data_IF_976455610656
#
_entry.id   IF_976455610656
#
_cell.length_a   1.000
_cell.length_b   1.000
_cell.length_c   1.000
_cell.angle_alpha   90.00
_cell.angle_beta   90.00
_cell.angle_gamma   90.00
#
_symmetry.space_group_name_H-M   'P 1'
#
loop_
_entity.id
_entity.type
_entity.pdbx_description
1 polymer ?
#
# COMPACT_ATOMS: atom_id res chain seq x y z
N UNK A 1 -36.68 24.09 39.25
CA UNK A 1 -37.44 23.08 39.80
C UNK A 1 -36.98 21.81 40.53
N UNK A 2 -37.06 21.56 41.62
CA UNK A 2 -35.99 20.28 42.58
C UNK A 2 -35.28 19.31 41.34
N UNK A 3 -34.10 18.45 41.64
CA UNK A 3 -33.80 18.08 42.90
C UNK A 3 -32.26 18.10 42.98
N UNK A 4 -31.96 18.23 44.17
CA UNK A 4 -30.76 18.07 44.82
C UNK A 4 -30.96 16.27 45.53
N UNK A 5 -29.69 15.91 45.56
CA UNK A 5 -29.00 14.88 46.68
C UNK A 5 -28.53 13.65 46.21
N UNK A 6 -28.18 12.82 47.20
CA UNK A 6 -26.91 13.09 48.51
C UNK A 6 -25.89 11.55 47.94
N UNK A 7 -24.83 12.08 48.49
CA UNK A 7 -23.78 10.86 49.16
C UNK A 7 -23.80 9.56 48.86
N UNK A 8 -22.42 8.81 48.91
CA UNK A 8 -21.63 8.57 49.87
C UNK A 8 -20.61 7.91 49.34
N UNK A 9 -19.00 8.07 50.00
CA UNK A 9 -17.82 7.31 50.15
C UNK A 9 -17.87 6.61 51.04
N UNK A 10 -17.64 5.03 51.28
CA UNK A 10 -16.75 5.00 52.55
C UNK A 10 -15.58 3.40 51.95
N UNK A 11 -14.51 3.33 52.71
CA UNK A 11 -13.44 3.24 52.38
C UNK A 11 -13.28 1.90 53.72
N UNK A 12 -12.12 0.87 53.35
CA UNK A 12 -11.01 0.50 53.73
C UNK A 12 -11.39 -1.20 54.02
N UNK A 13 -10.50 -1.95 53.52
CA UNK A 13 -10.11 -2.84 54.61
C UNK A 13 -8.87 -3.69 53.89
N UNK A 14 -7.66 -3.89 54.01
CA UNK A 14 -6.97 -4.74 53.42
C UNK A 14 -6.38 -6.12 54.14
N UNK A 15 -5.36 -7.12 54.63
CA UNK A 15 -5.26 -7.69 53.61
C UNK A 15 -4.84 -9.19 54.66
N UNK A 16 -4.59 -10.35 53.67
CA UNK A 16 -3.14 -11.17 54.47
C UNK A 16 -2.98 -12.82 53.42
N UNK A 17 -2.08 -12.87 52.57
CA UNK A 17 -0.94 -13.56 53.46
C UNK A 17 -1.45 -15.19 53.19
N UNK A 18 -0.68 -15.70 52.26
CA UNK A 18 0.78 -16.36 52.51
C UNK A 18 1.72 -17.80 51.84
N UNK A 19 2.76 -17.06 51.09
CA UNK A 19 3.68 -18.54 51.08
C UNK A 19 3.48 -19.81 50.63
N UNK A 20 4.09 -19.89 49.64
CA UNK A 20 5.30 -20.80 50.16
C UNK A 20 6.25 -20.77 48.47
N UNK A 21 7.70 -20.56 48.88
CA UNK A 21 8.67 -20.88 48.71
C UNK A 21 9.38 -22.20 47.95
N UNK A 22 9.92 -22.46 46.97
CA UNK A 22 10.79 -23.59 46.83
C UNK A 22 11.88 -23.02 46.42
N UNK A 23 13.17 -23.04 47.25
CA UNK A 23 14.15 -23.43 47.23
C UNK A 23 14.85 -24.58 46.75
N UNK A 24 15.85 -24.62 46.04
CA UNK A 24 16.50 -26.24 45.63
C UNK A 24 18.04 -25.80 45.39
N UNK A 25 18.47 -26.31 46.17
CA UNK A 25 20.05 -26.75 46.16
C UNK A 25 21.17 -27.45 45.59
N UNK A 26 21.84 -27.47 44.79
CA UNK A 26 23.05 -28.17 44.29
C UNK A 26 23.04 -29.48 44.16
N UNK A 27 23.95 -29.82 43.11
CA UNK A 27 25.01 -30.89 43.47
C UNK A 27 26.03 -30.43 42.38
N UNK A 28 27.18 -30.03 42.76
CA UNK A 28 28.33 -30.27 42.15
C UNK A 28 29.02 -31.34 42.07
N UNK A 29 29.84 -31.90 40.58
CA UNK A 29 30.41 -33.27 40.75
C UNK A 29 31.59 -33.07 39.80
N UNK A 30 32.94 -32.47 40.90
CA UNK A 30 34.31 -32.55 39.83
C UNK A 30 34.55 -34.12 39.89
N UNK A 31 34.86 -34.59 38.55
CA UNK A 31 36.17 -35.26 38.32
C UNK A 31 37.06 -34.96 37.42
N UNK A 32 38.39 -35.37 38.01
CA UNK A 32 39.65 -34.73 37.30
C UNK A 32 39.80 -36.02 36.80
N UNK A 33 40.32 -35.87 35.19
CA UNK A 33 40.58 -36.93 34.42
C UNK A 33 41.22 -36.38 33.17
N UNK A 34 42.37 -36.06 33.42
CA UNK A 34 43.71 -35.52 32.39
C UNK A 34 44.08 -37.01 32.04
N UNK A 35 44.08 -37.36 30.54
CA UNK A 35 45.16 -37.89 29.92
C UNK A 35 45.86 -37.18 28.40
N UNK A 36 46.82 -37.23 28.32
CA UNK A 36 47.26 -36.27 27.69
C UNK A 36 48.26 -37.14 26.56
N UNK A 37 47.87 -36.68 25.26
CA UNK A 37 48.92 -36.54 24.17
C UNK A 37 47.92 -38.69 23.47
N UNK A 38 48.20 -38.37 21.84
CA UNK A 38 48.61 -37.93 20.99
C UNK A 38 48.13 -37.70 19.51
N UNK A 39 48.23 -36.23 18.80
CA UNK A 39 47.81 -36.59 17.24
C UNK A 39 46.84 -37.45 16.60
N UNK A 40 46.31 -36.36 15.79
CA UNK A 40 46.10 -36.49 14.26
C UNK A 40 45.57 -35.15 14.04
N UNK A 41 46.33 -34.34 13.14
CA UNK A 41 45.86 -33.22 12.17
C UNK A 41 44.99 -34.03 11.29
N UNK A 42 43.75 -33.03 10.44
CA UNK A 42 43.10 -33.20 9.94
C UNK A 42 41.82 -32.56 9.83
N UNK A 43 41.70 -31.16 8.75
CA UNK A 43 40.48 -30.38 8.19
C UNK A 43 39.02 -31.15 8.63
N UNK A 44 38.43 -30.48 8.91
CA UNK A 44 36.97 -29.64 8.26
C UNK A 44 36.44 -28.88 9.59
N UNK A 45 37.02 -27.56 8.71
CA UNK A 45 36.14 -26.41 9.67
C UNK A 45 35.20 -26.12 8.24
N UNK A 46 34.24 -26.56 7.92
CA UNK A 46 32.91 -26.24 7.05
C UNK A 46 32.87 -25.28 7.22
N UNK A 47 32.86 -23.75 6.94
CA UNK A 47 31.81 -23.06 6.52
C UNK A 47 30.78 -22.75 6.32
N UNK A 48 29.73 -23.35 7.26
CA UNK A 48 28.16 -22.96 7.25
C UNK A 48 28.37 -21.47 7.42
N UNK A 49 28.60 -20.58 6.35
CA UNK A 49 27.94 -19.64 5.93
C UNK A 49 26.50 -19.61 5.44
N UNK A 50 25.58 -19.86 6.34
CA UNK A 50 24.52 -20.03 5.94
C UNK A 50 24.56 -18.28 5.08
N UNK A 51 24.16 -18.14 3.81
CA UNK A 51 23.34 -16.84 3.37
C UNK A 51 22.10 -16.74 4.43
N UNK A 52 21.64 -16.14 5.18
CA UNK A 52 20.48 -15.69 5.44
C UNK A 52 20.37 -15.07 3.88
N UNK A 53 19.31 -15.56 3.69
CA UNK A 53 18.47 -14.43 2.23
C UNK A 53 18.19 -13.15 2.60
N UNK A 54 19.00 -12.58 2.39
CA UNK A 54 18.94 -11.04 2.20
C UNK A 54 17.60 -11.03 2.15
N UNK A 55 16.39 -10.72 2.73
CA UNK A 55 15.48 -9.70 2.15
C UNK A 55 16.43 -8.81 1.84
N UNK A 56 16.25 -8.77 0.17
CA UNK A 56 15.99 -7.53 -0.33
C UNK A 56 15.46 -6.49 0.53
N UNK A 57 15.94 -5.91 1.25
CA UNK A 57 15.32 -4.46 1.93
C UNK A 57 14.15 -3.81 1.01
N UNK A 58 13.01 -4.09 0.81
CA UNK A 58 12.12 -3.12 0.02
C UNK A 58 12.46 -1.72 0.62
N UNK A 59 12.80 -1.59 -0.80
CA UNK A 59 13.06 -0.15 -0.89
C UNK A 59 12.18 0.68 -0.28
N UNK A 60 12.71 1.92 0.69
CA UNK A 60 12.23 2.63 1.63
C UNK A 60 10.92 3.28 1.23
N UNK A 61 10.03 2.37 1.10
CA UNK A 61 8.01 2.53 1.18
C UNK A 61 8.09 2.81 2.00
N UNK A 62 6.89 3.98 2.26
CA UNK A 62 6.36 4.13 3.12
C UNK A 62 5.78 5.76 2.79
N UNK A 63 4.20 5.83 4.09
CA UNK A 63 3.82 7.17 3.81
C UNK A 63 3.87 8.05 4.66
N UNK A 64 3.39 9.47 4.15
CA UNK A 64 3.16 10.29 5.13
C UNK A 64 1.88 10.76 5.06
N UNK A 65 1.08 10.99 6.32
CA UNK A 65 -0.33 11.40 6.99
C UNK A 65 0.09 13.03 7.07
N UNK A 66 -0.58 13.65 6.44
CA UNK A 66 -0.26 15.22 6.75
C UNK A 66 -1.64 16.04 6.86
N UNK A 67 -1.71 16.87 7.76
CA UNK A 67 -2.73 18.08 8.45
C UNK A 67 -2.57 19.46 7.91
N UNK A 68 -3.50 19.93 7.35
CA UNK A 68 -2.99 21.29 6.95
C UNK A 68 -4.47 21.94 6.49
N UNK A 69 -3.90 23.09 6.56
CA UNK A 69 -5.19 24.36 6.58
C UNK A 69 -6.46 24.49 7.96
N UNK A 70 -7.45 25.28 7.53
CA UNK A 70 -8.05 25.57 8.38
C UNK A 70 -9.66 25.82 8.20
N UNK A 71 -10.39 24.66 8.16
CA UNK A 71 -10.41 23.45 9.35
C UNK A 71 -9.46 22.75 8.77
N UNK A 72 -8.46 22.11 9.38
CA UNK A 72 -7.56 20.98 9.25
C UNK A 72 -7.82 19.68 8.52
N UNK A 73 -7.27 19.33 7.56
CA UNK A 73 -7.63 18.65 6.54
C UNK A 73 -6.59 17.72 6.18
N UNK A 74 -6.83 16.52 6.14
CA UNK A 74 -5.68 15.35 5.89
C UNK A 74 -5.47 15.34 4.12
N UNK A 75 -3.96 14.98 4.55
CA UNK A 75 -3.94 14.66 2.76
C UNK A 75 -2.59 13.73 2.85
N UNK A 76 -2.35 12.71 2.33
CA UNK A 76 -1.09 11.36 2.03
C UNK A 76 -0.27 11.58 0.81
N UNK A 77 1.05 11.47 1.43
CA UNK A 77 1.98 11.37 0.31
C UNK A 77 2.63 10.00 0.28
N UNK A 78 2.71 9.10 -0.67
CA UNK A 78 3.36 7.48 -0.17
C UNK A 78 4.71 8.06 -1.18
N UNK A 79 5.60 7.52 -0.55
CA UNK A 79 6.91 7.51 -1.16
C UNK A 79 7.89 6.15 -1.58
N UNK A 80 8.53 6.17 -2.91
CA UNK A 80 8.98 4.83 -3.37
C UNK A 80 10.25 5.29 -3.58
N UNK A 81 11.64 5.55 -2.27
CA UNK A 81 12.21 6.52 -2.69
C UNK A 81 13.92 5.90 -3.63
N UNK A 82 13.78 4.51 -3.47
CA UNK A 82 14.36 3.37 -4.63
C UNK A 82 13.98 3.77 -6.03
N UNK A 83 12.27 3.72 -6.43
CA UNK A 83 11.69 4.24 -7.51
C UNK A 83 12.02 6.03 -8.00
N UNK A 84 12.37 6.47 -6.89
CA UNK A 84 12.10 8.05 -7.10
C UNK A 84 10.46 8.44 -7.61
N UNK A 85 9.75 7.59 -6.96
CA UNK A 85 8.40 7.94 -7.19
C UNK A 85 7.83 8.60 -5.68
N UNK A 86 6.76 8.96 -5.87
CA UNK A 86 5.72 9.75 -5.26
C UNK A 86 4.18 9.43 -5.86
N UNK A 87 3.35 9.16 -4.89
CA UNK A 87 1.96 9.05 -5.12
C UNK A 87 1.46 9.97 -3.76
N UNK A 88 0.84 11.32 -4.38
CA UNK A 88 0.12 12.06 -3.46
C UNK A 88 -1.58 12.09 -3.42
N UNK A 89 -2.13 12.06 -2.30
CA UNK A 89 -3.30 11.79 -2.65
C UNK A 89 -4.22 13.67 -1.73
N UNK A 90 -4.43 14.43 -2.73
CA UNK A 90 -5.09 15.55 -2.05
C UNK A 90 -5.81 15.54 -1.40
N UNK A 91 -6.25 16.61 -0.12
CA UNK A 91 -6.94 16.98 0.88
C UNK A 91 -8.53 16.77 0.39
N UNK A 92 -9.51 16.30 0.76
CA UNK A 92 -10.95 16.36 0.51
C UNK A 92 -11.44 17.98 0.13
N UNK A 93 -12.26 18.03 -1.21
CA UNK A 93 -12.93 19.50 -1.07
C UNK A 93 -14.30 19.67 -0.06
N UNK A 94 -14.76 18.54 0.35
CA UNK A 94 -15.67 18.26 1.28
C UNK A 94 -15.60 17.59 2.29
N UNK A 95 -14.95 17.90 3.99
CA UNK A 95 -14.49 17.14 4.77
C UNK A 95 -16.11 16.44 5.31
N UNK A 96 -17.15 16.49 5.37
CA UNK A 96 -18.64 15.15 5.53
C UNK A 96 -18.58 14.28 4.49
N UNK A 97 -18.37 14.33 3.64
CA UNK A 97 -18.49 13.43 2.36
C UNK A 97 -17.25 13.04 1.90
N UNK A 98 -16.34 13.63 1.91
CA UNK A 98 -14.56 13.34 1.68
C UNK A 98 -14.81 13.34 0.34
N UNK A 99 -15.39 14.12 -0.16
CA UNK A 99 -15.28 14.39 -1.74
C UNK A 99 -14.52 14.95 -2.23
N UNK A 100 -14.22 14.88 -3.85
CA UNK A 100 -13.22 15.53 -4.31
C UNK A 100 -11.13 14.87 -3.54
N UNK A 101 -10.88 13.84 -3.48
CA UNK A 101 -9.79 13.26 -3.29
C UNK A 101 -9.72 12.99 -4.36
N UNK A 102 -8.11 13.14 -5.15
CA UNK A 102 -7.50 12.86 -6.29
C UNK A 102 -6.12 12.42 -6.27
N UNK A 103 -5.65 11.41 -6.88
CA UNK A 103 -4.43 11.07 -6.63
C UNK A 103 -3.54 11.89 -7.88
N UNK A 104 -2.11 12.54 -7.14
CA UNK A 104 -1.22 13.06 -8.64
C UNK A 104 0.03 12.15 -8.28
N UNK A 105 0.67 11.49 -9.65
CA UNK A 105 1.85 11.34 -9.52
C UNK A 105 2.99 12.59 -9.69
N UNK A 106 3.81 12.14 -8.71
CA UNK A 106 5.06 12.86 -8.94
C UNK A 106 6.30 12.29 -8.80
N UNK A 107 7.63 12.62 -8.29
CA UNK A 107 9.71 12.21 -8.58
C UNK A 107 10.05 13.01 -7.47
N UNK A 108 10.59 12.44 -6.86
CA UNK A 108 11.83 12.46 -5.89
C UNK A 108 13.21 13.35 -6.53
N UNK A 109 13.10 14.10 -6.24
CA UNK A 109 14.24 14.89 -7.08
C UNK A 109 15.63 15.21 -5.94
N UNK A 110 15.28 15.13 -5.08
CA UNK A 110 16.22 15.14 -4.11
C UNK A 110 16.18 14.54 -2.41
N UNK A 111 17.18 13.97 -2.05
CA UNK A 111 17.06 13.17 -0.63
C UNK A 111 18.48 13.43 0.48
N UNK A 112 18.54 14.17 0.88
CA UNK A 112 19.68 15.10 1.63
C UNK A 112 18.83 15.37 3.49
N UNK A 113 19.90 14.88 4.70
CA UNK A 113 19.41 15.19 5.49
C UNK A 113 18.23 14.77 6.65
N UNK A 114 17.49 13.71 5.69
CA UNK A 114 16.35 13.47 6.22
C UNK A 114 15.30 14.16 5.57
N UNK A 115 15.60 15.33 4.73
CA UNK A 115 14.94 15.83 3.69
C UNK A 115 14.22 15.44 2.41
N UNK A 116 13.22 14.76 1.68
CA UNK A 116 13.42 14.53 1.02
C UNK A 116 12.24 15.75 -0.06
N UNK A 117 13.23 15.92 -1.31
CA UNK A 117 12.01 16.93 -2.41
C UNK A 117 11.64 16.29 -3.41
N UNK A 118 10.19 16.85 -3.49
CA UNK A 118 9.74 16.04 -4.54
C UNK A 118 8.78 16.85 -5.37
N UNK A 119 8.29 16.79 -6.77
CA UNK A 119 7.80 17.25 -7.78
C UNK A 119 6.51 16.44 -7.51
N UNK A 120 5.32 17.26 -8.00
CA UNK A 120 3.95 16.78 -8.55
C UNK A 120 3.80 17.11 -9.82
N UNK A 121 3.17 16.48 -10.34
CA UNK A 121 2.43 16.95 -11.73
C UNK A 121 1.48 17.57 -11.97
N UNK A 122 0.89 18.63 -12.01
CA UNK A 122 -0.67 19.10 -12.00
C UNK A 122 -0.86 19.84 -13.00
N UNK A 123 -1.45 19.61 -14.22
CA UNK A 123 -1.76 20.39 -15.16
C UNK A 123 -2.14 21.95 -15.13
N UNK A 124 -1.53 23.22 -15.69
CA UNK A 124 -0.96 22.55 -16.59
C UNK A 124 0.89 23.01 -15.94
N UNK A 125 0.92 23.22 -14.59
CA UNK A 125 2.55 22.89 -14.35
C UNK A 125 2.93 22.31 -13.53
N UNK A 126 4.22 22.54 -12.61
CA UNK A 126 4.57 21.73 -11.31
C UNK A 126 4.52 22.18 -9.72
N UNK A 127 4.17 21.36 -8.83
CA UNK A 127 4.25 22.02 -7.73
C UNK A 127 5.24 21.06 -6.89
N UNK A 128 6.46 21.69 -6.18
CA UNK A 128 7.13 21.29 -5.61
C UNK A 128 7.07 21.35 -3.89
N UNK A 129 7.51 20.24 -3.40
CA UNK A 129 7.21 20.11 -2.19
C UNK A 129 8.10 19.05 -1.45
N UNK A 130 8.21 19.82 0.16
CA UNK A 130 9.31 18.83 0.81
C UNK A 130 8.69 18.20 1.68
N UNK A 131 9.50 16.99 2.01
CA UNK A 131 9.14 16.39 3.24
C UNK A 131 10.42 16.62 4.32
N UNK A 132 10.16 17.09 5.57
CA UNK A 132 11.27 16.97 6.65
C UNK A 132 11.02 15.62 7.41
N UNK A 133 11.90 14.76 7.07
CA UNK A 133 11.49 13.68 8.20
C UNK A 133 11.85 13.73 9.68
N UNK A 134 12.88 14.51 10.09
CA UNK A 134 13.00 14.78 11.53
C UNK A 134 12.67 15.45 11.99
N UNK A 135 11.62 16.72 11.04
CA UNK A 135 10.40 17.65 11.75
C UNK A 135 9.14 17.31 11.59
N UNK A 136 9.27 16.27 11.14
CA UNK A 136 7.66 15.44 10.49
C UNK A 136 7.02 16.23 10.33
N UNK A 137 7.61 16.91 9.13
CA UNK A 137 6.96 18.46 8.15
C UNK A 137 6.73 18.49 6.89
N UNK A 138 5.67 18.59 6.45
CA UNK A 138 5.67 18.90 5.11
C UNK A 138 5.48 20.04 4.46
N UNK A 139 6.33 21.17 4.21
CA UNK A 139 6.56 22.37 3.35
C UNK A 139 6.17 22.37 2.20
N UNK A 140 4.98 23.37 1.95
CA UNK A 140 4.50 23.94 0.25
C UNK A 140 5.37 25.33 0.24
N UNK A 141 6.50 25.51 0.01
CA UNK A 141 6.95 26.51 -0.85
C UNK A 141 6.12 27.77 -0.98
N UNK A 142 6.19 29.24 -0.78
CA UNK A 142 5.57 30.07 -1.32
C UNK A 142 5.67 30.38 -2.85
N UNK A 143 5.65 31.69 -2.66
CA UNK A 143 6.61 32.32 -3.59
C UNK A 143 7.27 33.70 -2.99
N UNK A 144 8.92 34.11 -3.71
CA UNK A 144 9.32 34.89 -3.17
C UNK A 144 8.83 35.91 -2.54
N UNK A 145 7.70 36.51 -2.94
CA UNK A 145 6.73 37.63 -2.21
C UNK A 145 6.23 36.79 -1.28
N UNK A 146 6.22 36.49 -0.19
CA UNK A 146 5.01 36.20 0.83
C UNK A 146 3.73 36.60 0.94
N UNK A 147 3.35 37.86 0.61
CA UNK A 147 2.20 38.25 0.40
C UNK A 147 1.41 37.58 -0.90
N UNK A 148 1.63 37.22 -1.63
CA UNK A 148 1.17 36.87 -2.51
C UNK A 148 0.45 35.39 -2.30
N UNK A 149 1.64 34.66 -2.19
CA UNK A 149 1.48 33.05 -1.50
C UNK A 149 2.24 32.49 -0.63
N UNK A 150 2.22 33.03 0.77
CA UNK A 150 3.24 32.23 1.91
C UNK A 150 3.77 30.89 1.96
N UNK A 151 4.71 30.50 2.38
CA UNK A 151 5.40 28.86 2.28
C UNK A 151 4.23 28.55 3.36
N UNK A 152 3.72 27.20 3.57
CA UNK A 152 3.15 26.54 4.35
C UNK A 152 3.94 25.37 5.07
N UNK A 153 3.81 25.31 5.94
CA UNK A 153 4.66 24.13 7.62
C UNK A 153 3.31 23.22 7.81
N UNK A 154 2.92 21.90 7.28
CA UNK A 154 2.33 21.28 7.93
C UNK A 154 2.62 20.20 8.67
N UNK A 155 2.15 19.40 10.06
CA UNK A 155 2.53 18.17 10.88
C UNK A 155 2.14 17.10 9.72
N UNK A 156 3.04 16.01 10.43
CA UNK A 156 3.15 14.89 9.66
C UNK A 156 3.08 13.66 10.23
N UNK A 157 2.66 12.61 10.06
CA UNK A 157 3.15 11.12 10.88
C UNK A 157 3.90 9.97 9.82
N UNK A 158 4.75 9.61 10.03
CA UNK A 158 5.23 8.60 9.20
C UNK A 158 4.64 7.49 9.33
N UNK A 159 3.53 6.40 8.44
CA UNK A 159 3.01 5.41 8.89
C UNK A 159 3.91 4.24 7.47
N UNK A 160 2.78 3.26 7.67
CA UNK A 160 3.02 2.45 6.33
C UNK A 160 2.79 2.63 5.45
N UNK A 161 3.39 1.82 4.13
CA UNK A 161 2.78 1.80 3.11
C UNK A 161 1.18 2.46 2.86
N UNK A 162 1.15 3.25 2.02
CA UNK A 162 -1.07 3.14 2.32
C UNK A 162 -1.23 2.02 1.37
N UNK A 163 -2.21 1.40 1.48
CA UNK A 163 -3.01 -0.23 0.88
C UNK A 163 -3.72 0.87 -0.24
N UNK A 164 -3.58 -0.13 -1.51
CA UNK A 164 -4.63 0.69 -2.56
C UNK A 164 -5.83 0.68 -2.20
N UNK A 165 -6.50 -0.19 -1.25
CA UNK A 165 -7.77 0.15 -0.79
C UNK A 165 -8.27 1.36 -0.29
N UNK A 166 -7.26 2.16 0.63
CA UNK A 166 -6.95 3.14 1.17
C UNK A 166 -7.45 4.26 0.25
N UNK A 167 -7.32 4.50 -1.11
CA UNK A 167 -7.63 5.39 -1.77
C UNK A 167 -9.12 6.11 -1.75
N UNK A 168 -9.55 7.36 -1.08
CA UNK A 168 -10.67 7.92 -0.76
C UNK A 168 -10.98 7.59 0.54
N UNK A 169 -10.29 6.74 1.73
CA UNK A 169 -10.67 6.37 2.77
C UNK A 169 -9.46 7.13 3.57
N UNK A 170 -10.30 7.52 5.07
CA UNK A 170 -9.21 8.15 6.10
C UNK A 170 -8.37 7.36 6.77
N UNK A 171 -9.30 6.46 7.19
CA UNK A 171 -8.69 5.64 8.30
C UNK A 171 -7.81 4.73 7.10
N UNK A 172 -6.43 4.31 7.82
CA UNK A 172 -5.29 3.57 6.79
C UNK A 172 -5.77 2.15 7.04
N UNK A 173 -6.06 1.62 6.27
CA UNK A 173 -6.09 -0.35 5.87
C UNK A 173 -4.40 -0.78 6.03
N UNK A 174 -4.45 -1.85 7.78
CA UNK A 174 -3.16 -1.57 8.70
C UNK A 174 -2.62 -3.19 8.06
N UNK A 175 -3.91 -3.83 7.29
CA UNK A 175 -3.02 -5.01 7.34
C UNK A 175 -4.00 -5.92 6.27
N UNK A 176 -3.98 -5.53 4.75
CA UNK A 176 -4.62 -5.98 3.89
C UNK A 176 -4.13 -6.61 3.51
N UNK A 177 -4.57 -7.88 2.34
CA UNK A 177 -4.13 -9.60 1.77
C UNK A 177 -4.46 -8.97 0.45
N UNK A 178 -3.27 -8.95 0.07
CA UNK A 178 -2.97 -9.03 -1.36
C UNK A 178 -2.42 -10.57 -2.09
N UNK A 179 -3.46 -11.20 -2.97
CA UNK A 179 -3.59 -12.18 -3.60
C UNK A 179 -3.12 -12.15 -5.25
N UNK A 180 -2.04 -12.65 -5.36
CA UNK A 180 -1.85 -12.50 -7.54
C UNK A 180 -2.16 -13.87 -8.21
N UNK A 181 -2.91 -14.22 -8.82
CA UNK A 181 -3.03 -14.88 -8.98
C UNK A 181 -2.51 -15.18 -10.73
N UNK A 182 -2.29 -16.80 -11.46
CA UNK A 182 -1.77 -17.16 -12.43
C UNK A 182 -3.24 -17.36 -13.42
N UNK A 183 -3.34 -15.80 -14.17
CA UNK A 183 -4.68 -15.64 -15.01
C UNK A 183 -4.46 -14.92 -16.14
N UNK A 184 -3.73 -15.82 -17.69
CA UNK A 184 -3.90 -15.26 -18.49
C UNK A 184 -3.38 -13.54 -18.86
N UNK A 185 -2.46 -13.39 -17.83
CA UNK A 185 -2.19 -11.64 -17.12
C UNK A 185 -2.10 -11.93 -15.40
N UNK A 186 -1.61 -10.37 -15.39
CA UNK A 186 -1.35 -10.27 -13.72
C UNK A 186 -2.59 -10.34 -13.25
N UNK A 187 -2.85 -10.58 -12.11
CA UNK A 187 -4.33 -10.51 -11.66
C UNK A 187 -4.23 -10.42 -10.49
N UNK A 188 -4.81 -9.21 -9.69
CA UNK A 188 -4.37 -8.95 -8.32
C UNK A 188 -5.92 -8.97 -7.32
N UNK A 189 -5.92 -9.57 -6.49
CA UNK A 189 -7.04 -9.35 -5.18
C UNK A 189 -6.44 -8.72 -4.20
N UNK A 190 -6.80 -7.45 -3.87
CA UNK A 190 -6.35 -7.12 -2.30
C UNK A 190 -8.04 -6.68 -1.67
N UNK A 191 -7.96 -7.42 -0.63
CA UNK A 191 -9.12 -6.79 0.80
C UNK A 191 -8.70 -7.10 1.88
N UNK A 192 -9.44 -6.39 2.78
CA UNK A 192 -8.71 -6.17 4.16
C UNK A 192 -10.86 -7.01 4.94
N UNK A 193 -10.66 -7.48 5.81
CA UNK A 193 -12.18 -7.70 6.54
C UNK A 193 -12.02 -6.73 7.91
N UNK A 194 -11.20 -5.97 8.36
CA UNK A 194 -11.62 -5.08 9.28
C UNK A 194 -12.73 -4.08 8.62
N UNK A 195 -12.04 -3.01 7.22
CA UNK A 195 -13.01 -2.12 6.87
C UNK A 195 -13.93 -2.86 5.48
N UNK A 196 -13.78 -4.19 5.69
CA UNK A 196 -14.96 -4.55 4.31
C UNK A 196 -14.53 -4.30 3.03
N UNK A 197 -13.37 -4.27 2.75
CA UNK A 197 -13.24 -3.66 1.48
C UNK A 197 -12.49 -4.77 0.60
N UNK A 198 -13.07 -4.57 -0.80
CA UNK A 198 -12.33 -5.29 -1.60
C UNK A 198 -11.75 -4.91 -3.00
N UNK A 199 -10.93 -5.18 -3.94
CA UNK A 199 -10.48 -4.58 -4.98
C UNK A 199 -10.32 -5.62 -5.97
N UNK A 200 -10.30 -5.99 -7.08
CA UNK A 200 -10.35 -6.48 -8.17
C UNK A 200 -9.29 -6.02 -9.27
N UNK A 201 -8.01 -6.11 -9.53
CA UNK A 201 -7.25 -5.29 -10.91
C UNK A 201 -6.67 -6.69 -11.53
N UNK A 202 -7.35 -6.53 -13.19
CA UNK A 202 -7.27 -7.44 -14.45
C UNK A 202 -6.06 -6.42 -15.15
N UNK A 203 -4.87 -7.00 -15.18
CA UNK A 203 -4.02 -7.13 -16.39
C UNK A 203 -3.04 -5.38 -16.22
N UNK A 204 -3.19 -5.47 -17.78
CA UNK A 204 -1.80 -3.59 -17.82
C UNK A 204 -2.76 -2.77 -17.93
N UNK A 205 -4.50 -2.88 -18.34
CA UNK A 205 -5.44 -1.91 -18.50
C UNK A 205 -5.67 -1.39 -16.98
N UNK A 206 -5.16 -1.55 -15.76
CA UNK A 206 -5.89 -0.96 -14.58
C UNK A 206 -6.90 -0.85 -14.25
N UNK A 207 -7.67 -1.62 -15.01
CA UNK A 207 -9.35 -1.30 -14.79
C UNK A 207 -9.42 -2.22 -13.69
N UNK A 208 -10.06 -1.86 -12.13
CA UNK A 208 -10.17 -1.93 -10.86
C UNK A 208 -11.56 -1.96 -10.60
N UNK A 209 -11.96 -3.11 -9.97
CA UNK A 209 -13.42 -3.41 -9.91
C UNK A 209 -13.92 -3.45 -8.28
N UNK A 210 -14.20 -3.01 -7.18
CA UNK A 210 -14.39 -2.68 -6.19
C UNK A 210 -15.46 -3.84 -5.64
N UNK A 211 -15.14 -4.35 -4.36
CA UNK A 211 -15.88 -5.28 -3.63
C UNK A 211 -15.99 -5.36 -2.72
N UNK A 212 -16.61 -5.83 -1.27
CA UNK A 212 -16.63 -6.16 -0.10
C UNK A 212 -16.19 -7.60 0.24
N UNK A 213 -15.93 -7.34 1.45
CA UNK A 213 -15.86 -8.95 2.56
C UNK A 213 -16.70 -8.72 2.98
N UNK A 214 -17.23 -10.08 2.07
CA UNK A 214 -18.62 -10.46 3.50
C UNK A 214 -18.84 -11.48 4.18
N UNK A 215 -17.77 -12.16 4.39
CA UNK A 215 -17.14 -13.31 5.47
C UNK A 215 -15.83 -13.48 5.18
N UNK A 216 -14.71 -13.61 6.50
CA UNK A 216 -13.60 -13.70 6.82
C UNK A 216 -13.49 -14.65 8.22
N UNK A 217 -12.90 -16.14 7.65
CA UNK A 217 -12.33 -17.31 8.91
C UNK A 217 -10.88 -17.33 8.27
N UNK A 218 -10.46 -18.64 9.37
CA UNK A 218 -8.94 -18.45 9.61
C UNK A 218 -8.50 -18.98 8.15
N UNK A 219 -9.15 -19.89 7.31
CA UNK A 219 -8.77 -20.17 6.07
C UNK A 219 -9.34 -19.43 4.46
N UNK A 220 -10.43 -19.29 5.21
CA UNK A 220 -11.02 -18.76 3.47
C UNK A 220 -11.82 -17.51 3.61
N UNK A 221 -11.49 -16.45 2.95
CA UNK A 221 -12.28 -14.84 2.80
C UNK A 221 -13.31 -15.04 1.65
N UNK A 222 -14.20 -14.38 1.71
CA UNK A 222 -15.41 -14.57 1.02
C UNK A 222 -15.62 -13.25 0.58
N UNK A 223 -15.99 -12.58 -0.83
CA UNK A 223 -15.83 -11.49 -1.39
C UNK A 223 -17.71 -11.45 -2.23
N UNK A 224 -17.95 -10.46 -2.32
CA UNK A 224 -18.74 -9.56 -3.22
C UNK A 224 -18.20 -8.82 -4.44
N UNK A 225 -18.23 -8.94 -5.37
CA UNK A 225 -17.33 -8.28 -6.16
C UNK A 225 -18.24 -7.93 -7.40
N UNK A 226 -18.15 -6.65 -7.96
CA UNK A 226 -19.31 -5.57 -8.73
C UNK A 226 -18.64 -6.09 -10.46
N UNK A 227 -17.89 -6.96 -10.64
CA UNK A 227 -17.50 -7.24 -12.60
C UNK A 227 -18.43 -8.06 -13.02
N UNK A 228 -19.18 -7.48 -14.14
CA UNK A 228 -20.03 -8.30 -14.71
C UNK A 228 -21.25 -8.65 -14.43
N UNK A 229 -21.39 -8.95 -13.37
CA UNK A 229 -22.87 -9.29 -11.98
C UNK A 229 -22.29 -9.28 -10.29
N UNK A 230 -22.55 -9.17 -9.80
CA UNK A 230 -22.25 -9.52 -8.23
C UNK A 230 -21.77 -10.69 -8.64
N UNK A 231 -20.70 -11.06 -8.21
CA UNK A 231 -19.80 -12.34 -7.94
C UNK A 231 -19.39 -12.99 -6.87
N UNK A 232 -19.94 -13.97 -6.35
CA UNK A 232 -19.34 -14.25 -5.09
C UNK A 232 -17.92 -14.93 -4.96
N UNK A 233 -16.49 -14.27 -4.38
CA UNK A 233 -15.66 -15.04 -5.00
C UNK A 233 -14.78 -15.50 -3.85
N UNK A 234 -14.32 -16.67 -3.21
CA UNK A 234 -13.59 -17.25 -2.07
C UNK A 234 -12.28 -17.47 -2.53
N UNK A 235 -11.22 -16.27 -1.56
CA UNK A 235 -10.08 -16.45 -1.55
C UNK A 235 -9.98 -18.06 -0.25
N UNK A 236 -8.91 -18.98 -0.92
CA UNK A 236 -8.69 -19.90 0.08
C UNK A 236 -7.01 -20.33 0.30
N UNK A 237 -6.66 -19.55 1.68
CA UNK A 237 -5.31 -19.64 2.10
C UNK A 237 -4.69 -21.10 2.17
N UNK A 238 -5.24 -21.90 2.65
CA UNK A 238 -4.69 -23.23 2.11
C UNK A 238 -4.48 -24.26 1.07
N UNK A 239 -5.44 -23.45 0.44
CA UNK A 239 -5.20 -24.17 -1.01
C UNK A 239 -4.70 -23.45 -1.85
N UNK A 240 -4.28 -22.25 -1.46
CA UNK A 240 -4.03 -20.92 -2.58
C UNK A 240 -4.57 -20.85 -3.78
N UNK A 241 -5.92 -20.74 -3.66
CA UNK A 241 -7.08 -20.80 -4.63
C UNK A 241 -7.77 -19.48 -4.41
N UNK A 242 -8.07 -18.81 -5.54
CA UNK A 242 -9.41 -18.36 -5.62
C UNK A 242 -10.13 -18.98 -6.42
N UNK A 243 -11.62 -19.17 -6.01
CA UNK A 243 -13.01 -19.34 -6.44
C UNK A 243 -13.79 -18.18 -6.89
N UNK A 244 -14.00 -18.21 -8.43
CA UNK A 244 -15.05 -17.22 -8.65
C UNK A 244 -16.70 -18.54 -8.81
N UNK A 245 -17.69 -17.81 -8.32
CA UNK A 245 -18.51 -18.37 -8.36
C UNK A 245 -19.55 -18.49 -9.91
N UNK A 246 -20.05 -19.46 -10.23
CA UNK A 246 -20.66 -19.48 -11.74
C UNK A 246 -22.17 -19.05 -11.31
N UNK A 247 -22.69 -19.13 -12.43
CA UNK A 247 -24.42 -18.50 -12.43
C UNK A 247 -25.01 -20.52 -12.87
N UNK A 248 -25.35 -21.20 -12.10
CA UNK A 248 -26.41 -22.06 -12.09
C UNK A 248 -27.22 -22.36 -13.12
N UNK A 249 -26.56 -23.40 -14.15
CA UNK A 249 -27.08 -23.66 -15.69
C UNK A 249 -26.40 -22.37 -16.81
N UNK A 250 -26.05 -22.14 -16.27
CA UNK A 250 -25.32 -21.24 -17.53
C UNK A 250 -23.94 -21.19 -17.84
N UNK A 251 -24.07 -21.84 -18.99
CA UNK A 251 -22.86 -22.56 -19.71
C UNK A 251 -21.50 -21.29 -20.18
N UNK A 252 -22.08 -19.86 -20.12
CA UNK A 252 -21.02 -18.94 -20.60
C UNK A 252 -20.77 -18.02 -19.55
N UNK A 253 -21.49 -18.53 -17.82
CA UNK A 253 -20.48 -18.34 -16.91
C UNK A 253 -20.01 -19.55 -15.73
N UNK A 254 -19.37 -19.96 -15.78
CA UNK A 254 -19.11 -21.38 -15.27
C UNK A 254 -18.05 -21.14 -13.68
N UNK A 255 -18.06 -21.95 -12.88
CA UNK A 255 -17.33 -21.54 -11.84
C UNK A 255 -15.90 -21.85 -12.13
N UNK A 256 -15.35 -20.93 -12.00
CA UNK A 256 -13.86 -20.90 -12.00
C UNK A 256 -13.27 -20.79 -10.67
N UNK A 257 -11.79 -21.47 -10.62
CA UNK A 257 -10.80 -22.12 -10.10
C UNK A 257 -9.37 -21.75 -10.44
N UNK A 258 -9.09 -20.87 -9.37
CA UNK A 258 -7.68 -20.21 -10.49
C UNK A 258 -6.41 -20.57 -9.36
N UNK A 259 -5.11 -20.94 -9.51
CA UNK A 259 -4.04 -20.84 -8.56
C UNK A 259 -3.89 -19.24 -8.56
N UNK A 260 -3.18 -19.25 -7.08
CA UNK A 260 -2.84 -17.81 -6.38
C UNK A 260 -2.05 -17.49 -5.10
N UNK A 261 -1.12 -16.81 -5.35
CA UNK A 261 -0.36 -16.38 -4.71
C UNK A 261 -0.56 -15.79 -3.70
N UNK A 262 -0.57 -15.30 -2.06
CA UNK A 262 -0.25 -14.49 -1.35
C UNK A 262 1.10 -13.61 -1.77
N UNK A 263 0.87 -12.43 -2.23
CA UNK A 263 1.94 -11.28 -1.95
C UNK A 263 1.83 -10.28 -0.97
N UNK A 264 2.90 -9.13 -1.29
CA UNK A 264 3.09 -8.13 -0.82
C UNK A 264 1.71 -7.20 -0.73
N UNK A 265 1.45 -6.22 0.32
CA UNK A 265 -0.02 -5.61 0.15
C UNK A 265 0.25 -4.80 -1.20
N UNK A 266 -0.96 -4.86 -2.18
CA UNK A 266 -0.36 -3.86 -3.12
C UNK A 266 -1.22 -2.10 -2.22
N UNK A 267 0.09 -1.42 -3.08
CA UNK A 267 -0.40 0.27 -2.31
C UNK A 267 -0.33 0.81 -3.30
N UNK A 268 -0.65 2.41 -2.74
CA UNK A 268 -0.79 3.74 -3.97
C UNK A 268 -0.14 3.92 -4.79
N UNK A 269 1.25 2.92 -4.92
CA UNK A 269 2.22 3.45 -5.82
C UNK A 269 1.71 2.74 -7.25
N UNK A 270 0.73 1.48 -7.18
CA UNK A 270 0.41 1.62 -8.67
C UNK A 270 -0.33 2.65 -9.22
N UNK A 271 -0.96 3.70 -8.78
CA UNK A 271 -1.43 4.71 -9.28
C UNK A 271 -0.64 5.80 -10.24
N UNK A 272 0.69 5.51 -9.81
CA UNK A 272 1.81 6.08 -10.27
C UNK A 272 2.19 5.25 -11.79
N UNK A 273 2.41 4.15 -11.16
CA UNK A 273 2.82 3.30 -12.48
C UNK A 273 1.79 3.21 -14.11
N UNK A 274 0.09 3.99 -13.28
CA UNK A 274 -1.02 3.87 -14.46
C UNK A 274 -0.53 4.89 -15.19
N UNK A 275 -0.39 6.33 -14.43
CA UNK A 275 -0.09 7.61 -14.75
C UNK A 275 1.21 7.37 -15.92
N UNK A 276 2.51 6.82 -15.65
CA UNK A 276 3.32 6.84 -16.94
C UNK A 276 2.86 5.66 -18.28
N UNK A 277 2.06 5.04 -17.95
CA UNK A 277 1.07 4.66 -19.53
C UNK A 277 0.33 5.22 -20.21
N UNK A 278 -0.59 5.89 -19.66
CA UNK A 278 -0.92 6.87 -20.38
C UNK A 278 0.07 8.33 -21.17
N UNK A 279 1.00 8.42 -20.74
CA UNK A 279 1.98 8.93 -21.30
C UNK A 279 2.88 8.96 -22.20
N UNK A 280 2.91 7.13 -22.53
CA UNK A 280 3.51 6.86 -24.14
C UNK A 280 2.75 7.58 -24.71
N UNK A 281 3.19 7.85 -26.12
CA UNK A 281 2.66 8.50 -27.07
C UNK A 281 2.84 6.75 -27.79
N UNK A 282 1.40 6.26 -28.60
CA UNK A 282 1.94 5.64 -29.42
C UNK A 282 2.58 6.06 -30.64
N UNK A 283 4.38 5.98 -30.65
CA UNK A 283 4.87 6.18 -31.80
C UNK A 283 5.26 4.75 -32.31
N UNK A 284 4.90 4.20 -33.40
CA UNK A 284 4.84 3.12 -34.17
C UNK A 284 3.84 2.78 -35.92
N UNK A 285 3.74 3.97 -36.08
CA UNK A 285 2.53 3.61 -37.43
C UNK A 285 2.78 4.88 -38.19
N UNK A 286 3.82 5.07 -38.74
CA UNK A 286 4.04 6.25 -39.79
C UNK A 286 4.27 5.92 -40.84
N UNK A 287 2.77 5.26 -41.62
CA UNK A 287 2.29 4.28 -42.70
C UNK A 287 2.31 5.99 -43.47
N UNK A 288 3.18 6.36 -44.19
CA UNK A 288 3.08 7.34 -45.16
C UNK A 288 2.62 6.83 -46.36
N UNK A 289 1.02 7.15 -46.73
CA UNK A 289 0.28 7.24 -47.77
C UNK A 289 0.52 8.38 -48.37
N UNK A 290 1.68 8.35 -48.94
CA UNK A 290 1.41 9.17 -50.04
C UNK A 290 0.40 9.15 -51.51
N UNK A 291 -0.51 9.82 -51.20
CA UNK A 291 -1.78 9.57 -52.06
C UNK A 291 -1.65 11.35 -53.08
N UNK A 292 -1.04 11.10 -54.54
CA UNK A 292 -0.56 11.46 -55.24
C UNK A 292 -2.29 13.03 -55.94
N UNK A 293 -2.02 13.86 -55.39
CA UNK A 293 -3.15 14.79 -56.01
C UNK A 293 -2.74 15.09 -57.33
N UNK A 294 -3.37 14.01 -58.56
CA UNK A 294 -3.24 14.32 -59.60
C UNK A 294 -4.31 14.81 -60.07
N UNK A 295 -4.83 15.98 -60.13
CA UNK A 295 -5.67 16.61 -60.73
C UNK A 295 -5.68 16.83 -62.56
N UNK A 296 -6.75 16.14 -63.21
CA UNK A 296 -6.30 16.06 -64.39
C UNK A 296 -6.97 17.58 -65.22
N UNK A 297 -6.08 18.37 -65.78
CA UNK A 297 -6.78 19.48 -66.72
C UNK A 297 -7.75 18.99 -67.44
N UNK A 298 -9.09 19.56 -67.59
CA UNK A 298 -9.78 19.49 -68.80
C UNK A 298 -9.84 20.69 -69.23
N UNK A 299 -9.65 20.75 -70.93
CA UNK A 299 -9.28 21.60 -71.99
C UNK A 299 -10.82 22.23 -72.15
N UNK A 300 -11.19 23.22 -72.27
CA UNK A 300 -12.92 23.61 -73.00
C UNK A 300 -12.32 23.86 -74.40
N UNK A 301 -13.31 23.22 -75.25
CA UNK A 301 -13.56 23.42 -76.33
C UNK A 301 -14.77 23.88 -76.56
N UNK A 302 -14.96 25.02 -77.18
CA UNK A 302 -16.18 25.82 -77.81
C UNK A 302 -17.22 26.35 -76.64
#
# INVERSE_FOLDING_TARGET
MLMASIFTARQFSKPRKTRRSLKLRWTVSWTNGACVMKRLLGLALILFLMPTPDRAAAGELFSVRCEGGIPARLYFATFDVDAKAVVFETPPIDLETNFGITTRSGEIISKNDGKIEFMLRVRPGRIGLIFDSNKKTMTWPGLDDPTFRPTLTHPCTVTPPRSILSFGVRDPILNPISVRCEHTGAVYFTMDAASKQALFERGKEGRGFRGEVTDAGQDDVTLSMNFEVPRRVVWSRSRQTITIEGIDGDAARPRTVVQCQEVPPRTMMEFHRESQREETPLHGSNNQRKRKTGRPCRRHER
#
